data_IF_329300205329
#
_entry.id   IF_329300205329
#
_cell.length_a   1.000
_cell.length_b   1.000
_cell.length_c   1.000
_cell.angle_alpha   90.00
_cell.angle_beta   90.00
_cell.angle_gamma   90.00
#
_symmetry.space_group_name_H-M   'P 1'
#
loop_
_entity.id
_entity.type
_entity.pdbx_description
1 polymer ?
#
# COMPACT_ATOMS: atom_id res chain seq x y z
N UNK A 1 32.95 9.93 -5.34
CA UNK A 1 32.56 10.21 -5.58
C UNK A 1 32.09 9.80 -5.06
N UNK A 2 31.80 9.88 -5.08
CA UNK A 2 31.08 9.79 -5.41
C UNK A 2 30.37 9.60 -4.86
N UNK A 3 30.48 9.48 -4.38
CA UNK A 3 29.56 10.23 -4.46
C UNK A 3 29.41 9.57 -4.67
N UNK A 4 29.00 9.67 -4.83
CA UNK A 4 27.66 10.02 -4.75
C UNK A 4 26.96 9.56 -5.06
N UNK A 5 27.00 9.14 -4.76
CA UNK A 5 26.57 8.82 -4.73
C UNK A 5 25.18 8.64 -3.96
N UNK A 6 25.39 8.65 -4.01
CA UNK A 6 24.46 8.64 -3.81
C UNK A 6 23.46 9.51 -3.65
N UNK A 7 24.10 9.26 -3.84
CA UNK A 7 22.70 9.48 -3.75
C UNK A 7 22.28 9.94 -4.18
N UNK A 8 22.53 9.78 -4.31
CA UNK A 8 22.01 9.82 -5.03
C UNK A 8 21.54 10.34 -5.14
N UNK A 9 22.20 10.11 -4.63
CA UNK A 9 21.27 10.27 -4.84
C UNK A 9 20.25 10.53 -5.19
N UNK A 10 19.72 10.88 -4.94
CA UNK A 10 18.26 11.67 -5.33
C UNK A 10 18.35 12.50 -6.11
N UNK A 11 18.47 12.40 -7.27
CA UNK A 11 18.35 13.35 -8.36
C UNK A 11 17.69 14.52 -8.73
N UNK A 12 16.37 14.19 -7.76
CA UNK A 12 15.21 15.11 -8.20
C UNK A 12 14.86 15.77 -7.10
N UNK A 13 14.46 17.57 -7.57
CA UNK A 13 14.35 17.90 -6.46
C UNK A 13 13.01 17.47 -5.73
N UNK A 14 13.03 18.05 -4.48
CA UNK A 14 11.48 17.74 -3.60
C UNK A 14 10.65 18.41 -3.95
N UNK A 15 9.56 17.66 -3.66
CA UNK A 15 7.82 18.30 -4.51
C UNK A 15 7.48 19.52 -3.19
N UNK A 16 7.29 20.81 -3.95
CA UNK A 16 7.22 21.70 -2.91
C UNK A 16 6.02 21.53 -1.73
N UNK A 17 5.94 21.90 -0.79
CA UNK A 17 4.74 21.32 -0.13
C UNK A 17 3.44 21.77 -0.59
N UNK A 18 3.13 22.66 -1.59
CA UNK A 18 1.81 23.40 -1.93
C UNK A 18 1.23 22.06 -2.85
N UNK A 19 2.23 21.17 -3.67
CA UNK A 19 1.98 20.51 -4.55
C UNK A 19 2.02 18.69 -3.98
N UNK A 20 2.14 18.64 -2.46
CA UNK A 20 2.18 17.24 -1.27
C UNK A 20 0.60 17.19 -1.36
N UNK A 21 0.04 15.92 -1.57
CA UNK A 21 -0.97 15.34 -0.75
C UNK A 21 -1.50 15.68 0.81
N UNK A 22 -2.48 16.46 1.06
CA UNK A 22 -2.78 16.48 2.56
C UNK A 22 -3.43 15.24 2.91
N UNK A 23 -2.92 14.77 4.08
CA UNK A 23 -3.44 13.31 4.18
C UNK A 23 -3.66 13.68 6.18
N UNK A 24 -4.83 13.02 6.56
CA UNK A 24 -5.28 12.26 7.69
C UNK A 24 -5.10 11.47 8.27
N UNK A 25 -5.38 10.90 9.85
CA UNK A 25 -5.01 9.62 10.17
C UNK A 25 -5.41 8.89 9.29
N UNK A 26 -6.51 8.34 8.56
CA UNK A 26 -7.31 7.61 7.62
C UNK A 26 -7.59 8.29 6.47
N UNK A 27 -7.25 7.44 5.28
CA UNK A 27 -7.48 7.93 3.70
C UNK A 27 -8.32 7.30 3.14
N UNK A 28 -9.33 7.35 1.98
CA UNK A 28 -9.60 6.55 1.28
C UNK A 28 -8.57 6.32 -0.22
N UNK A 29 -8.21 5.39 -0.25
CA UNK A 29 -7.88 5.27 -1.51
C UNK A 29 -8.21 4.47 -2.36
N UNK A 30 -7.64 4.26 -3.49
CA UNK A 30 -7.64 3.04 -4.49
C UNK A 30 -6.54 2.41 -5.10
N UNK A 31 -6.52 1.20 -5.62
CA UNK A 31 -5.82 0.50 -6.04
C UNK A 31 -6.09 -0.02 -7.24
N UNK A 32 -6.02 0.76 -8.52
CA UNK A 32 -6.60 0.50 -9.57
C UNK A 32 -6.16 -0.81 -10.59
N UNK A 33 -4.86 -0.77 -10.25
CA UNK A 33 -4.40 -2.46 -10.66
C UNK A 33 -4.80 -3.64 -10.10
N UNK A 34 -5.45 -3.89 -9.14
CA UNK A 34 -5.84 -4.88 -8.40
C UNK A 34 -7.36 -4.70 -8.74
N UNK A 35 -8.09 -3.40 -9.37
CA UNK A 35 -9.42 -3.61 -9.46
C UNK A 35 -10.22 -3.36 -7.82
N UNK A 36 -9.45 -2.97 -6.96
CA UNK A 36 -10.15 -2.26 -5.50
C UNK A 36 -10.11 -0.79 -5.74
N UNK A 37 -11.52 -0.31 -6.00
CA UNK A 37 -12.41 1.00 -6.32
C UNK A 37 -12.21 1.90 -5.36
N UNK A 38 -11.91 1.39 -4.25
CA UNK A 38 -12.15 2.59 -2.69
C UNK A 38 -11.85 1.50 -0.91
N UNK A 39 -10.68 1.99 -0.94
CA UNK A 39 -10.66 1.40 0.41
C UNK A 39 -9.77 2.00 1.66
N UNK A 40 -10.50 1.67 2.46
CA UNK A 40 -10.11 2.59 3.89
C UNK A 40 -8.91 2.23 4.18
N UNK A 41 -7.94 3.27 4.24
CA UNK A 41 -6.49 3.20 4.79
C UNK A 41 -6.28 3.47 5.79
N UNK A 42 -5.24 2.94 6.84
CA UNK A 42 -4.38 3.91 8.32
C UNK A 42 -3.59 4.34 7.79
N UNK A 43 -2.77 5.64 7.71
CA UNK A 43 -2.07 6.26 7.89
C UNK A 43 -1.12 6.07 8.60
N UNK A 44 0.31 4.96 8.62
CA UNK A 44 0.97 4.61 9.62
C UNK A 44 2.85 4.61 9.24
N UNK A 45 2.77 6.33 10.33
CA UNK A 45 4.16 6.62 9.74
C UNK A 45 5.41 5.79 10.12
N UNK A 46 4.96 4.63 10.91
CA UNK A 46 6.00 3.46 12.02
C UNK A 46 6.21 2.76 11.34
N UNK A 47 5.18 2.64 9.91
CA UNK A 47 5.65 1.06 8.85
C UNK A 47 6.39 1.59 7.92
N UNK A 48 7.52 1.32 7.79
CA UNK A 48 8.25 1.22 6.96
C UNK A 48 7.42 1.15 5.20
N UNK A 49 6.62 0.25 5.28
CA UNK A 49 5.95 -0.49 3.69
C UNK A 49 4.80 -0.88 4.11
N UNK A 50 3.91 -0.31 3.46
CA UNK A 50 2.15 -0.10 2.74
C UNK A 50 2.06 -2.02 3.36
N UNK A 51 0.59 -2.41 3.42
CA UNK A 51 0.06 -3.68 4.10
C UNK A 51 -1.18 -3.47 3.66
N UNK A 52 -1.17 -4.82 2.92
CA UNK A 52 -2.64 -5.29 2.50
C UNK A 52 -3.25 -6.53 3.25
N UNK A 53 -4.28 -6.37 3.70
CA UNK A 53 -4.75 -7.78 4.39
C UNK A 53 -5.40 -8.11 3.65
N UNK A 54 -5.16 -9.56 3.39
CA UNK A 54 -5.90 -10.86 2.40
C UNK A 54 -6.02 -12.09 3.42
N UNK A 55 -7.41 -12.42 2.97
CA UNK A 55 -7.90 -13.34 3.44
C UNK A 55 -7.44 -14.98 3.07
N UNK A 56 -6.70 -14.68 2.03
CA UNK A 56 -6.31 -15.96 0.70
C UNK A 56 -5.35 -15.14 0.23
N UNK A 57 -4.30 -16.45 0.03
CA UNK A 57 -3.16 -16.24 -1.07
C UNK A 57 -2.81 -17.08 -1.76
N UNK A 58 -2.47 -17.12 -2.72
CA UNK A 58 -2.05 -18.70 -3.94
C UNK A 58 -1.14 -17.76 -4.76
N UNK A 59 0.25 -18.13 -4.63
CA UNK A 59 1.14 -17.89 -4.97
C UNK A 59 1.64 -19.20 -6.26
N UNK A 60 2.09 -18.71 -7.26
CA UNK A 60 2.35 -19.13 -8.27
C UNK A 60 3.48 -18.84 -9.55
N UNK A 61 4.02 -19.31 -9.86
CA UNK A 61 4.54 -19.58 -11.39
C UNK A 61 4.18 -19.51 -12.67
N UNK A 62 3.99 -17.97 -13.60
CA UNK A 62 3.67 -17.98 -15.30
C UNK A 62 4.67 -17.65 -15.70
N UNK A 63 5.15 -18.25 -16.77
CA UNK A 63 6.41 -18.23 -17.93
C UNK A 63 7.73 -17.38 -17.23
N UNK A 64 7.55 -18.40 -16.07
CA UNK A 64 9.20 -17.67 -15.56
C UNK A 64 8.60 -16.79 -14.09
N UNK A 65 7.89 -16.58 -14.39
CA UNK A 65 7.16 -15.35 -13.52
C UNK A 65 6.82 -15.02 -12.28
N UNK A 66 7.38 -15.37 -10.98
CA UNK A 66 6.40 -15.26 -9.68
C UNK A 66 5.16 -14.47 -9.51
N UNK A 67 4.41 -15.29 -9.46
CA UNK A 67 2.99 -14.13 -9.08
C UNK A 67 2.50 -14.58 -7.84
N UNK A 68 1.27 -14.16 -7.33
CA UNK A 68 0.19 -14.61 -6.52
C UNK A 68 -1.32 -14.10 -7.05
N UNK A 69 -1.89 -14.45 -6.68
CA UNK A 69 -3.13 -14.31 -6.92
C UNK A 69 -4.01 -14.35 -5.35
N UNK A 70 -4.63 -13.40 -5.18
CA UNK A 70 -5.33 -12.88 -3.38
C UNK A 70 -6.53 -12.41 -3.66
N UNK A 71 -7.10 -12.52 -2.26
CA UNK A 71 -8.37 -12.08 -2.29
C UNK A 71 -8.58 -11.20 -0.86
N UNK A 72 -9.35 -9.98 -0.58
CA UNK A 72 -9.62 -9.22 -0.26
C UNK A 72 -10.71 -8.85 0.17
N UNK A 73 -11.25 -8.59 1.01
CA UNK A 73 -12.64 -7.97 1.63
C UNK A 73 -12.47 -6.30 1.91
N UNK A 74 -12.52 -5.47 0.88
CA UNK A 74 -11.84 -3.87 0.64
C UNK A 74 -13.41 -3.10 1.52
N UNK A 75 -14.43 -3.51 1.86
CA UNK A 75 -15.01 -2.95 2.88
C UNK A 75 -14.92 -3.43 4.22
N UNK A 76 -14.68 -2.07 4.98
CA UNK A 76 -14.05 -2.39 6.48
C UNK A 76 -15.81 -3.18 7.44
N UNK A 77 -15.33 -4.16 7.86
CA UNK A 77 -16.42 -4.84 8.88
C UNK A 77 -17.68 -5.04 7.92
N UNK A 78 -17.07 -5.93 6.52
CA UNK A 78 -18.02 -6.36 5.24
C UNK A 78 -17.33 -7.22 4.60
N UNK A 79 -18.00 -8.59 4.66
CA UNK A 79 -17.31 -10.04 4.59
C UNK A 79 -17.84 -10.49 3.52
N UNK A 80 -18.80 -9.44 2.77
CA UNK A 80 -19.29 -10.32 1.76
C UNK A 80 -19.18 -9.95 0.37
N UNK A 81 -18.48 -8.70 0.04
CA UNK A 81 -18.01 -7.79 -0.82
C UNK A 81 -16.15 -8.78 -0.96
N UNK A 82 -16.01 -9.26 -1.76
CA UNK A 82 -14.56 -9.95 -2.33
C UNK A 82 -14.19 -9.14 -3.17
N UNK A 83 -12.48 -9.17 -3.76
CA UNK A 83 -12.17 -8.72 -4.64
C UNK A 83 -11.02 -9.56 -4.68
N UNK A 84 -11.19 -10.75 -6.34
CA UNK A 84 -9.82 -11.42 -6.58
C UNK A 84 -8.66 -10.34 -6.97
N UNK A 85 -7.32 -10.50 -6.75
CA UNK A 85 -6.02 -9.57 -7.44
C UNK A 85 -4.93 -10.68 -7.91
N UNK A 86 -4.68 -10.56 -8.41
CA UNK A 86 -2.85 -10.60 -9.27
C UNK A 86 -2.01 -9.95 -9.26
N UNK A 87 -0.95 -9.88 -9.15
CA UNK A 87 0.11 -9.21 -9.01
C UNK A 87 1.83 -10.46 -9.03
N UNK A 88 2.43 -9.66 -9.71
CA UNK A 88 3.63 -9.65 -9.59
C UNK A 88 4.60 -10.37 -8.62
N UNK A 89 4.94 -10.68 -8.08
CA UNK A 89 5.92 -10.67 -6.77
C UNK A 89 7.16 -10.52 -6.81
N UNK A 90 7.49 -9.13 -6.11
CA UNK A 90 8.60 -8.53 -5.99
C UNK A 90 9.59 -8.94 -5.35
N UNK A 91 9.52 -9.62 -3.74
CA UNK A 91 9.97 -9.81 -2.91
C UNK A 91 8.97 -10.98 -1.62
N UNK A 92 10.11 -11.49 -1.15
CA UNK A 92 9.32 -12.14 0.06
C UNK A 92 10.35 -11.93 1.21
N UNK A 93 9.28 -11.93 2.24
CA UNK A 93 10.51 -11.82 3.56
C UNK A 93 9.20 -12.34 4.73
N UNK A 94 10.35 -12.36 5.60
CA UNK A 94 9.51 -13.02 6.95
C UNK A 94 9.68 -12.19 8.02
N UNK A 95 8.49 -11.97 8.83
CA UNK A 95 8.12 -10.73 9.80
C UNK A 95 7.77 -11.29 10.65
N UNK A 96 8.29 -11.19 11.81
CA UNK A 96 7.91 -11.63 13.23
C UNK A 96 7.09 -10.16 13.72
N UNK A 97 6.15 -11.27 14.42
CA UNK A 97 5.07 -10.05 15.01
C UNK A 97 5.62 -10.16 16.94
N UNK A 98 5.14 -9.54 17.85
CA UNK A 98 5.48 -9.40 18.90
C UNK A 98 4.91 -10.56 19.70
N UNK A 99 4.18 -11.37 19.20
CA UNK A 99 4.10 -12.66 20.18
C UNK A 99 5.09 -13.77 19.27
N UNK A 100 6.12 -13.26 18.49
CA UNK A 100 7.28 -14.38 18.13
C UNK A 100 6.58 -15.30 17.08
N UNK A 101 5.29 -15.31 16.56
CA UNK A 101 4.84 -15.57 15.40
C UNK A 101 5.99 -14.86 13.61
N UNK A 102 5.89 -16.18 13.35
CA UNK A 102 6.53 -15.82 11.98
C UNK A 102 5.28 -15.87 10.54
N UNK A 103 5.81 -14.93 9.74
CA UNK A 103 4.84 -14.68 8.59
C UNK A 103 5.57 -14.56 7.71
N UNK A 104 5.31 -15.33 6.48
CA UNK A 104 5.69 -15.28 5.17
C UNK A 104 4.89 -14.16 4.35
N UNK A 105 5.70 -13.09 3.85
CA UNK A 105 5.09 -11.91 2.77
C UNK A 105 5.77 -11.78 1.78
N UNK A 106 4.61 -12.10 1.01
CA UNK A 106 4.89 -11.38 -0.19
C UNK A 106 4.60 -9.79 -0.49
N UNK A 107 5.78 -9.52 -1.31
CA UNK A 107 5.52 -7.76 -1.73
C UNK A 107 5.31 -7.70 -3.31
N UNK A 108 4.63 -6.82 -3.12
CA UNK A 108 4.18 -7.14 -4.53
C UNK A 108 4.27 -5.20 -5.39
N UNK A 109 3.95 -4.22 -6.26
CA UNK A 109 4.35 -3.18 -6.80
C UNK A 109 3.09 -3.40 -7.24
N UNK A 110 1.86 -2.13 -6.67
CA UNK A 110 1.10 -1.68 -7.77
C UNK A 110 0.87 -0.36 -7.40
N UNK A 111 -0.44 0.47 -8.13
CA UNK A 111 -0.33 1.91 -8.31
C UNK A 111 -1.46 2.19 -7.14
N UNK A 112 -0.97 3.24 -6.57
CA UNK A 112 -1.69 3.87 -5.22
C UNK A 112 -2.45 5.14 -5.79
N UNK A 113 -3.95 5.33 -5.68
CA UNK A 113 -4.44 6.33 -5.73
C UNK A 113 -4.84 7.07 -4.80
N UNK A 114 -4.34 8.90 -4.29
CA UNK A 114 -4.83 9.50 -2.90
C UNK A 114 -5.66 10.62 -3.73
N UNK A 115 -6.73 10.57 -3.83
CA UNK A 115 -7.07 11.93 -4.51
C UNK A 115 -7.46 12.25 -5.83
N UNK A 116 -6.92 13.44 -6.37
CA UNK A 116 -6.66 13.18 -7.95
C UNK A 116 -4.82 12.60 -7.99
N UNK A 117 -4.26 11.83 -7.91
CA UNK A 117 -2.75 12.09 -7.77
C UNK A 117 -2.80 10.35 -7.74
N UNK A 118 -1.46 9.96 -8.36
CA UNK A 118 -1.03 8.68 -8.17
C UNK A 118 0.38 8.25 -8.44
N UNK A 119 0.97 7.24 -8.10
CA UNK A 119 2.15 6.70 -7.97
C UNK A 119 2.44 5.74 -7.80
N UNK A 120 3.25 4.44 -8.32
CA UNK A 120 3.28 3.30 -7.46
C UNK A 120 4.23 3.08 -6.50
N UNK A 121 3.69 2.13 -5.70
CA UNK A 121 4.55 1.66 -4.40
C UNK A 121 4.37 0.58 -4.13
N UNK A 122 4.69 0.18 -3.31
CA UNK A 122 5.32 -1.59 -2.67
C UNK A 122 4.69 -1.76 -1.76
N UNK A 123 4.41 -2.94 -1.34
CA UNK A 123 3.16 -3.27 -0.17
C UNK A 123 3.15 -4.64 -0.24
N UNK A 124 3.61 -5.27 1.10
CA UNK A 124 2.96 -6.47 1.28
C UNK A 124 1.84 -7.30 1.80
N UNK A 125 1.71 -8.27 1.56
CA UNK A 125 0.71 -8.77 1.90
C UNK A 125 0.13 -9.76 3.26
N UNK A 126 -0.53 -9.51 3.81
CA UNK A 126 -0.40 -10.35 5.30
C UNK A 126 -2.03 -10.98 5.27
N UNK A 127 -1.72 -12.47 5.51
CA UNK A 127 -2.83 -13.39 5.35
C UNK A 127 -3.38 -13.31 6.67
N UNK A 128 -3.93 -11.83 6.83
CA UNK A 128 -4.68 -11.71 8.03
C UNK A 128 -5.43 -10.73 8.15
N UNK A 129 -7.18 -10.99 8.06
CA UNK A 129 -7.90 -10.10 7.44
C UNK A 129 -8.58 -9.49 9.11
N UNK A 130 -7.88 -8.39 8.91
CA UNK A 130 -8.32 -7.28 10.40
C UNK A 130 -9.71 -6.62 9.77
N UNK A 131 -10.78 -6.86 10.28
CA UNK A 131 -11.97 -5.94 10.52
C UNK A 131 -12.09 -4.69 10.50
N UNK A 132 -11.36 -4.18 11.29
CA UNK A 132 -10.86 -2.77 11.33
C UNK A 132 -10.26 -1.90 9.91
N UNK A 133 -9.26 -1.69 9.52
CA UNK A 133 -8.59 -1.59 8.77
C UNK A 133 -8.27 -2.30 7.52
N UNK A 134 -8.49 -2.49 6.51
CA UNK A 134 -7.88 -3.64 5.58
C UNK A 134 -6.54 -3.48 4.79
N UNK A 135 -5.97 -1.86 5.02
CA UNK A 135 -4.95 -1.74 4.45
C UNK A 135 -3.78 -0.64 5.33
N UNK A 136 -2.85 -1.12 5.44
CA UNK A 136 -1.64 0.23 5.84
C UNK A 136 -1.22 0.93 5.13
N UNK A 137 -0.80 2.41 5.11
CA UNK A 137 -0.57 3.12 4.30
C UNK A 137 1.33 3.35 5.10
N UNK A 138 2.40 3.04 4.72
CA UNK A 138 3.23 2.79 5.26
C UNK A 138 3.94 3.95 5.24
N UNK A 139 5.54 4.07 5.20
CA UNK A 139 6.66 5.57 5.23
C UNK A 139 6.93 5.71 3.66
N UNK A 140 7.61 4.74 3.00
CA UNK A 140 8.01 4.77 1.86
C UNK A 140 6.81 5.26 1.11
N UNK A 141 5.45 4.85 0.74
CA UNK A 141 4.26 5.38 0.43
C UNK A 141 4.59 6.50 0.26
N UNK A 142 4.93 7.55 1.38
CA UNK A 142 4.08 8.77 1.66
C UNK A 142 5.30 9.82 1.44
N UNK A 143 6.71 9.03 1.36
CA UNK A 143 7.79 10.07 1.76
C UNK A 143 7.88 10.94 0.63
N UNK A 144 8.02 12.29 1.08
CA UNK A 144 8.21 13.32 -0.25
C UNK A 144 6.96 13.56 -1.05
N UNK A 145 6.05 12.78 -0.38
CA UNK A 145 4.41 13.45 -1.28
C UNK A 145 3.44 13.35 -0.98
N UNK A 146 3.64 13.63 0.72
CA UNK A 146 2.03 13.45 1.71
C UNK A 146 2.58 14.65 3.00
N UNK A 147 1.91 15.13 3.55
CA UNK A 147 1.78 15.68 4.34
C UNK A 147 0.98 15.08 5.32
N UNK A 148 1.06 14.68 6.80
CA UNK A 148 0.49 13.83 7.18
C UNK A 148 -0.34 15.16 8.34
N UNK A 149 -1.87 14.92 8.81
CA UNK A 149 -2.34 15.90 9.58
C UNK A 149 -3.00 15.20 10.44
N UNK A 150 -2.37 14.60 11.92
CA UNK A 150 -2.86 13.31 12.31
C UNK A 150 -3.83 13.82 13.15
N UNK A 151 -5.11 14.69 13.36
CA UNK A 151 -6.06 15.00 14.13
C UNK A 151 -7.26 14.86 13.10
N UNK A 152 -7.08 14.91 11.71
CA UNK A 152 -7.52 15.17 10.63
C UNK A 152 -8.48 13.69 9.68
N UNK A 153 -9.10 13.54 8.79
CA UNK A 153 -9.61 12.43 8.59
C UNK A 153 -9.82 12.57 7.04
N UNK A 154 -9.61 12.02 6.30
CA UNK A 154 -10.01 11.82 4.95
C UNK A 154 -9.58 13.16 3.87
N UNK A 155 -8.85 14.30 4.37
CA UNK A 155 -8.42 14.70 3.66
C UNK A 155 -8.29 14.92 2.04
N UNK A 156 -7.83 13.34 1.04
CA UNK A 156 -7.74 13.51 0.03
C UNK A 156 -9.30 13.40 -0.78
N UNK A 157 -9.93 13.05 0.06
CA UNK A 157 -11.39 13.32 -0.39
C UNK A 157 -11.60 11.21 -1.24
N UNK A 158 -12.15 11.93 -1.59
CA UNK A 158 -12.83 10.27 -2.57
C UNK A 158 -11.49 10.09 -4.29
N UNK A 159 -10.88 9.19 -3.95
CA UNK A 159 -10.06 8.70 -5.24
C UNK A 159 -10.80 8.56 -6.10
N UNK A 160 -9.92 8.88 -7.05
CA UNK A 160 -9.78 9.44 -8.75
C UNK A 160 -9.62 7.71 -9.00
N UNK A 161 -10.80 7.44 -9.43
CA UNK A 161 -10.60 5.99 -9.97
C UNK A 161 -10.69 6.07 -10.95
N UNK A 162 -10.12 5.19 -12.24
CA UNK A 162 -10.01 4.97 -13.78
C UNK A 162 -9.74 3.56 -13.99
N UNK A 163 -11.01 3.24 -14.27
CA UNK A 163 -11.11 1.60 -15.34
C UNK A 163 -9.70 1.54 -15.79
#
# INVERSE_FOLDING_TARGET
MSKKTAEVINTEAPIPAENKVSLGWREWIALPELDIKRIKAKVDTGARTSCLHTFRTEPYTQDGERRVRFWVHPVQNDMHQVVECDAKVLDERDVSDSGGHKELRLMVETTLVLGDQSWPIEMTLTNRDSMQFRMLLGRTAMAGRAIIHPEASYLAGEPAFKA
#
